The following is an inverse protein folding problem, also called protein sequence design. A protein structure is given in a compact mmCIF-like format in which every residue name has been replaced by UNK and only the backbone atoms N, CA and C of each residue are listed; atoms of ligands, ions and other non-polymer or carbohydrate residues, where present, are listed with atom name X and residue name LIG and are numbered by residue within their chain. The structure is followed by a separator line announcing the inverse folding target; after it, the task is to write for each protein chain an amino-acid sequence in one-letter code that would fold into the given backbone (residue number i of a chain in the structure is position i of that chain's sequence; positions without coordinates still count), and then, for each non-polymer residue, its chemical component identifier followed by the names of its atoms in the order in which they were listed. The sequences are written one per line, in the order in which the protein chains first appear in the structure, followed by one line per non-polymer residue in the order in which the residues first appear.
data_IF_046447539790
#
_entry.id   IF_046447539790
#
_cell.length_a   1.000
_cell.length_b   1.000
_cell.length_c   1.000
_cell.angle_alpha   90.00
_cell.angle_beta   90.00
_cell.angle_gamma   90.00
#
_symmetry.space_group_name_H-M   'P 1'
#
loop_
_entity.id
_entity.type
_entity.pdbx_description
1 polymer ?
#
# COMPACT_ATOMS: atom_id res chain seq x y z
N UNK A 1 -27.45 -29.08 8.78
CA UNK A 1 -25.82 -29.33 8.87
C UNK A 1 -25.20 -28.67 7.92
N UNK A 2 -25.38 -28.99 7.11
CA UNK A 2 -25.06 -28.16 5.79
C UNK A 2 -25.04 -26.47 6.38
N UNK A 3 -26.40 -26.06 6.26
CA UNK A 3 -26.68 -24.46 6.46
C UNK A 3 -26.05 -24.04 7.50
N UNK A 4 -25.34 -24.73 8.39
CA UNK A 4 -24.37 -24.01 9.70
C UNK A 4 -23.32 -23.39 8.98
N UNK A 5 -22.47 -24.55 8.66
CA UNK A 5 -21.04 -24.15 7.82
C UNK A 5 -21.27 -22.61 6.76
N UNK A 6 -22.43 -22.92 6.08
CA UNK A 6 -22.57 -21.74 5.09
C UNK A 6 -22.71 -20.35 5.92
N UNK A 7 -23.67 -20.42 7.15
CA UNK A 7 -23.62 -19.07 7.64
C UNK A 7 -22.58 -18.72 8.73
N UNK A 8 -21.30 -19.61 8.68
CA UNK A 8 -20.40 -19.06 9.51
C UNK A 8 -19.56 -18.39 8.45
N UNK A 9 -19.08 -18.91 7.74
CA UNK A 9 -18.17 -18.27 6.30
C UNK A 9 -18.81 -17.35 6.17
N UNK A 10 -20.23 -17.06 6.07
CA UNK A 10 -20.14 -15.70 5.29
C UNK A 10 -20.12 -14.76 6.96
N UNK A 11 -20.46 -14.86 7.80
CA UNK A 11 -20.40 -14.09 8.93
C UNK A 11 -19.00 -13.61 9.03
N UNK A 12 -17.95 -14.36 8.83
CA UNK A 12 -16.00 -13.98 9.29
C UNK A 12 -15.85 -13.01 8.07
N UNK A 13 -15.83 -13.15 6.79
CA UNK A 13 -15.73 -11.73 6.16
C UNK A 13 -16.43 -10.51 6.78
N UNK A 14 -17.26 -10.89 7.63
CA UNK A 14 -18.20 -9.13 7.87
C UNK A 14 -17.12 -9.06 8.67
N UNK A 15 -16.82 -10.02 10.11
CA UNK A 15 -16.63 -9.71 11.19
C UNK A 15 -14.95 -8.89 10.80
N UNK A 16 -13.99 -9.50 9.82
CA UNK A 16 -12.90 -8.77 9.64
C UNK A 16 -13.29 -7.45 9.00
N UNK A 17 -14.28 -7.33 8.08
CA UNK A 17 -14.19 -5.84 7.66
C UNK A 17 -14.94 -4.94 8.86
N UNK A 18 -15.45 -5.56 9.78
CA UNK A 18 -16.15 -4.71 10.90
C UNK A 18 -14.67 -4.11 11.95
N UNK A 19 -13.92 -5.57 12.02
CA UNK A 19 -12.76 -5.28 12.63
C UNK A 19 -11.61 -3.77 12.27
N UNK A 20 -11.37 -4.04 10.88
CA UNK A 20 -10.66 -2.91 9.83
C UNK A 20 -11.00 -1.37 10.48
N UNK A 21 -12.52 -1.67 10.29
CA UNK A 21 -13.25 -0.36 10.80
C UNK A 21 -12.82 0.68 11.77
N UNK A 22 -13.09 -0.53 12.95
CA UNK A 22 -12.87 -0.19 14.25
C UNK A 22 -11.57 1.12 14.44
N UNK A 23 -10.67 1.40 13.39
CA UNK A 23 -9.70 1.93 13.78
C UNK A 23 -8.18 1.29 14.02
N UNK A 24 -8.19 0.87 15.34
CA UNK A 24 -6.71 0.24 15.86
C UNK A 24 -6.74 -1.30 15.10
N UNK A 25 -7.58 -1.96 14.71
CA UNK A 25 -6.85 -3.08 13.67
C UNK A 25 -6.50 -2.70 12.57
N UNK A 26 -7.08 -1.39 12.08
CA UNK A 26 -6.75 -1.32 10.37
C UNK A 26 -5.30 -0.14 11.12
N UNK A 27 -5.20 0.15 11.57
CA UNK A 27 -4.03 0.86 12.51
C UNK A 27 -2.48 -0.24 12.17
N UNK A 28 -2.71 -0.91 12.79
CA UNK A 28 -2.15 -2.10 12.83
C UNK A 28 -1.88 -3.10 11.43
N UNK A 29 -2.78 -2.98 10.84
CA UNK A 29 -2.85 -3.99 9.46
C UNK A 29 -2.31 -2.99 8.38
N UNK A 30 -2.18 -1.59 8.72
CA UNK A 30 -1.42 -0.89 8.04
C UNK A 30 -0.03 -0.85 8.24
N UNK A 31 0.40 -0.84 9.46
CA UNK A 31 1.86 -0.85 10.18
C UNK A 31 2.55 -2.17 9.50
N UNK A 32 1.98 -3.29 9.84
CA UNK A 32 2.54 -4.73 9.41
C UNK A 32 3.50 -4.68 8.40
N UNK A 33 2.51 -4.48 7.15
CA UNK A 33 3.62 -4.58 5.99
C UNK A 33 4.34 -3.89 5.71
N UNK A 34 4.63 -2.52 6.21
CA UNK A 34 5.52 -1.25 6.40
C UNK A 34 6.47 -1.83 7.40
N UNK A 35 6.66 -2.29 8.70
CA UNK A 35 7.58 -2.77 9.95
C UNK A 35 7.80 -3.78 9.03
N UNK A 36 7.93 -4.92 8.09
CA UNK A 36 7.89 -6.32 7.80
C UNK A 36 9.43 -5.65 6.39
N UNK A 37 9.48 -3.93 6.36
CA UNK A 37 10.34 -4.08 5.00
C UNK A 37 11.26 -3.34 6.36
N UNK A 38 10.96 -2.81 6.96
CA UNK A 38 12.63 -1.91 7.49
C UNK A 38 13.28 -2.51 7.91
N UNK A 39 14.73 -1.83 8.20
CA UNK A 39 15.96 -2.91 8.34
C UNK A 39 16.07 -2.18 10.10
N UNK A 40 17.26 -2.54 10.48
CA UNK A 40 17.60 -2.54 12.31
C UNK A 40 17.77 -0.74 12.47
N UNK A 41 18.35 -0.31 11.16
CA UNK A 41 18.27 1.65 11.12
C UNK A 41 17.62 2.59 10.80
N UNK A 42 16.38 1.94 10.61
CA UNK A 42 15.20 2.42 10.28
C UNK A 42 14.94 2.42 8.55
N UNK A 43 15.81 1.96 7.57
CA UNK A 43 15.54 1.67 6.32
C UNK A 43 14.73 1.35 5.64
N UNK A 44 13.71 1.38 4.65
CA UNK A 44 13.08 0.95 3.75
C UNK A 44 14.17 -0.36 3.48
N UNK A 45 14.13 -1.58 3.54
CA UNK A 45 14.76 -2.40 2.57
C UNK A 45 14.65 -2.50 1.05
N UNK A 46 15.11 -2.00 0.40
CA UNK A 46 14.74 -2.21 -1.22
C UNK A 46 14.66 -3.52 -1.58
N UNK A 47 15.89 -4.33 -0.98
CA UNK A 47 15.62 -5.96 -1.97
C UNK A 47 14.57 -6.38 -1.51
N UNK A 48 14.63 -6.97 -0.39
CA UNK A 48 13.04 -7.57 0.31
C UNK A 48 11.52 -6.86 -0.39
N UNK A 49 11.55 -5.62 -0.30
CA UNK A 49 10.54 -4.95 -1.12
C UNK A 49 10.16 -5.37 -2.37
N UNK A 50 11.31 -5.25 -3.18
CA UNK A 50 11.39 -5.61 -4.64
C UNK A 50 11.14 -7.32 -4.72
N UNK A 51 11.52 -8.16 -4.27
CA UNK A 51 11.16 -9.75 -4.24
C UNK A 51 9.83 -9.62 -3.79
N UNK A 52 9.18 -9.09 -2.46
CA UNK A 52 8.08 -9.15 -2.36
C UNK A 52 6.81 -8.80 -3.70
N UNK A 53 7.08 -7.85 -3.95
CA UNK A 53 6.22 -7.53 -5.19
C UNK A 53 6.67 -8.20 -6.85
N UNK A 54 7.87 -9.04 -6.63
CA UNK A 54 8.50 -9.82 -7.79
C UNK A 54 8.79 -8.81 -8.58
N UNK A 55 9.39 -7.46 -8.69
CA UNK A 55 9.59 -6.42 -9.27
C UNK A 55 11.58 -6.34 -9.49
N UNK A 56 12.21 -5.61 -10.82
CA UNK A 56 13.66 -5.28 -10.29
C UNK A 56 13.63 -3.53 -9.79
N UNK A 57 14.55 -3.93 -9.04
CA UNK A 57 15.17 -2.58 -8.68
C UNK A 57 14.78 -1.32 -9.25
N UNK A 58 14.86 -1.57 -10.93
CA UNK A 58 14.91 -0.47 -11.92
C UNK A 58 13.32 -0.16 -11.71
N UNK A 59 12.38 -0.82 -12.06
CA UNK A 59 10.94 -1.22 -12.02
C UNK A 59 10.24 -0.75 -10.90
N UNK A 60 10.91 -1.11 -9.45
CA UNK A 60 10.63 -0.67 -8.40
C UNK A 60 10.75 1.16 -8.07
N UNK A 61 11.90 1.41 -8.49
CA UNK A 61 12.08 3.07 -9.01
C UNK A 61 11.37 4.04 -9.69
N UNK A 62 10.95 3.13 -10.45
CA UNK A 62 9.77 3.86 -11.43
C UNK A 62 8.33 4.21 -11.04
N UNK A 63 7.77 3.32 -10.19
CA UNK A 63 6.57 3.19 -9.06
C UNK A 63 6.42 4.40 -8.31
N UNK A 64 7.81 4.85 -8.04
CA UNK A 64 7.80 5.65 -7.07
C UNK A 64 8.50 7.09 -7.80
N UNK A 65 8.62 7.03 -9.11
CA UNK A 65 8.76 8.19 -9.47
C UNK A 65 10.28 8.20 -9.75
N UNK A 66 11.64 7.84 -9.57
CA UNK A 66 12.75 8.03 -9.64
C UNK A 66 13.39 7.29 -10.78
N UNK A 67 14.30 7.83 -10.67
CA UNK A 67 15.37 7.45 -11.94
C UNK A 67 15.60 5.99 -11.87
N UNK A 68 15.58 5.06 -12.92
CA UNK A 68 15.79 3.60 -12.88
C UNK A 68 16.98 3.00 -12.20
N UNK A 69 17.75 3.85 -12.40
CA UNK A 69 19.33 3.39 -11.33
C UNK A 69 19.30 3.49 -9.83
N UNK A 70 18.40 4.44 -9.12
CA UNK A 70 18.15 5.27 -8.05
C UNK A 70 18.27 3.65 -7.14
N UNK A 71 18.23 3.09 -7.20
CA UNK A 71 17.79 2.31 -5.82
C UNK A 71 18.99 0.90 -5.96
N UNK A 72 20.06 1.11 -7.48
CA UNK A 72 21.21 0.08 -6.93
C UNK A 72 22.18 0.17 -6.15
N UNK A 73 22.13 1.72 -5.50
CA UNK A 73 23.76 2.46 -4.83
C UNK A 73 22.72 2.85 -3.73
N UNK A 74 23.27 2.26 -2.44
CA UNK A 74 23.06 2.50 -1.19
C UNK A 74 22.87 4.02 -0.70
N UNK A 75 23.72 4.85 -1.33
CA UNK A 75 23.58 6.25 -0.72
C UNK A 75 22.55 7.13 -1.02
N UNK A 76 21.73 6.31 -2.45
CA UNK A 76 20.63 6.96 -3.29
C UNK A 76 19.40 6.46 -2.80
N UNK A 77 19.22 5.38 -2.90
CA UNK A 77 18.23 4.43 -2.11
C UNK A 77 17.86 5.01 -0.34
N UNK A 78 18.85 5.43 0.29
CA UNK A 78 19.03 5.55 2.10
C UNK A 78 18.53 7.14 1.61
N UNK A 79 18.38 7.70 0.47
CA UNK A 79 18.34 9.22 0.59
C UNK A 79 16.79 9.22 1.24
N UNK A 80 16.60 10.81 1.68
CA UNK A 80 15.73 11.20 2.15
C UNK A 80 14.43 10.99 1.39
N UNK A 81 14.28 11.38 0.52
CA UNK A 81 13.14 11.46 -0.66
C UNK A 81 12.92 9.88 -1.38
N UNK A 82 13.89 9.01 -1.15
CA UNK A 82 13.99 7.77 -1.86
C UNK A 82 12.73 7.00 -1.03
N UNK A 83 13.27 7.17 0.60
CA UNK A 83 12.80 6.69 1.48
C UNK A 83 11.63 7.39 1.77
N UNK A 84 11.00 8.39 1.66
CA UNK A 84 10.05 8.66 1.75
C UNK A 84 9.02 8.97 0.84
N UNK A 85 9.33 8.36 -0.25
CA UNK A 85 8.44 8.03 -1.88
C UNK A 85 7.79 6.62 -1.30
N UNK A 86 9.34 5.75 -0.54
CA UNK A 86 9.14 3.92 -0.97
C UNK A 86 7.87 3.66 0.26
N UNK A 87 8.02 4.52 1.44
CA UNK A 87 7.21 4.91 2.70
C UNK A 87 5.79 5.12 2.22
N UNK A 88 5.73 6.29 1.53
CA UNK A 88 4.54 6.76 1.16
C UNK A 88 3.67 5.50 0.03
N UNK A 89 4.55 4.62 -0.90
CA UNK A 89 3.91 3.55 -1.72
C UNK A 89 3.16 2.34 -0.61
N UNK A 90 4.17 2.32 0.35
CA UNK A 90 3.98 1.09 1.05
C UNK A 90 2.96 0.99 1.98
N UNK A 91 2.78 2.49 2.16
CA UNK A 91 1.37 2.74 3.35
C UNK A 91 0.39 2.29 2.69
N UNK A 92 0.30 3.20 1.05
CA UNK A 92 -0.93 3.18 0.37
C UNK A 92 -1.28 2.33 0.07
N UNK A 93 -0.32 1.13 -0.15
CA UNK A 93 -0.38 -0.24 -1.04
C UNK A 93 -1.05 -1.35 0.48
N UNK A 94 -0.34 -0.63 1.92
CA UNK A 94 -1.01 -1.41 3.06
C UNK A 94 -2.40 -1.06 3.05
N UNK A 95 -3.09 0.43 2.74
CA UNK A 95 -4.39 0.26 2.94
C UNK A 95 -5.14 -0.49 2.29
N UNK A 96 -4.28 -0.58 0.94
CA UNK A 96 -5.63 -1.11 -0.40
C UNK A 96 -5.72 -2.32 -0.19
N UNK A 97 -4.27 -3.30 0.62
CA UNK A 97 -4.34 -4.80 0.72
C UNK A 97 -5.32 -5.42 1.03
N UNK A 98 -5.94 -4.65 2.02
CA UNK A 98 -7.53 -5.32 2.58
C UNK A 98 -8.07 -5.92 1.92
N UNK A 99 -8.75 -4.88 1.51
CA UNK A 99 -10.21 -4.57 0.41
C UNK A 99 -9.54 -4.88 -1.07
N UNK A 100 -8.32 -5.01 -1.31
CA UNK A 100 -8.17 -5.15 -2.74
C UNK A 100 -7.74 -6.49 -3.03
N UNK A 101 -7.45 -7.59 -2.33
CA UNK A 101 -7.53 -9.18 -2.04
C UNK A 101 -5.81 -9.79 -1.92
N UNK A 102 -5.17 -8.57 -1.14
CA UNK A 102 -3.61 -9.03 -0.89
C UNK A 102 -2.25 -8.06 -1.43
N UNK A 103 -1.17 -8.33 -1.26
CA UNK A 103 -0.65 -6.75 -1.48
C UNK A 103 -0.25 -6.95 -3.23
N UNK A 104 -0.79 -8.10 -3.97
CA UNK A 104 -0.01 -8.12 -5.29
C UNK A 104 -1.14 -7.51 -6.03
N UNK A 105 -2.31 -7.93 -5.65
CA UNK A 105 -3.73 -7.02 -6.55
C UNK A 105 -3.77 -5.48 -6.17
N UNK A 106 -3.40 -5.02 -4.75
CA UNK A 106 -2.95 -3.58 -4.18
C UNK A 106 -2.36 -3.20 -4.61
N UNK A 107 -0.26 -3.79 -5.36
CA UNK A 107 0.14 -3.24 -6.24
C UNK A 107 -0.17 -3.00 -7.83
N UNK A 108 -1.44 -3.44 -8.11
CA UNK A 108 -2.22 -3.78 -9.69
C UNK A 108 -2.50 -2.78 -9.34
N UNK A 109 -3.89 -2.38 -8.30
CA UNK A 109 -5.26 -1.42 -8.10
C UNK A 109 -3.61 0.40 -8.18
N UNK A 110 -2.77 0.08 -7.38
CA UNK A 110 -1.93 1.20 -7.09
C UNK A 110 -1.15 1.99 -8.50
N UNK A 111 -0.99 1.17 -9.50
CA UNK A 111 -0.47 0.94 -10.56
C UNK A 111 -1.61 1.52 -11.78
N UNK A 112 -2.65 0.69 -11.65
CA UNK A 112 -3.49 1.13 -13.07
C UNK A 112 -5.00 1.51 -12.59
N UNK A 113 -5.63 1.79 -11.54
CA UNK A 113 -6.54 1.93 -11.20
C UNK A 113 -6.80 3.58 -11.04
N UNK A 114 -7.81 4.26 -12.10
CA UNK A 114 -8.19 5.46 -12.06
C UNK A 114 -8.62 5.82 -11.25
N UNK A 115 -8.31 7.11 -10.35
CA UNK A 115 -9.52 7.57 -9.23
C UNK A 115 -10.53 8.59 -9.90
N UNK A 116 -11.70 8.43 -9.45
CA UNK A 116 -12.74 9.44 -9.94
C UNK A 116 -12.35 10.96 -8.90
N UNK A 117 -11.72 11.02 -7.91
CA UNK A 117 -11.77 11.61 -7.28
C UNK A 117 -10.49 12.92 -7.44
N UNK A 118 -9.47 12.34 -7.88
CA UNK A 118 -8.37 13.16 -8.63
C UNK A 118 -8.29 13.46 -9.72
N UNK A 119 -9.35 13.05 -10.82
CA UNK A 119 -9.38 13.38 -11.91
C UNK A 119 -8.94 12.40 -12.94
N UNK A 120 -9.62 11.30 -12.35
CA UNK A 120 -8.73 10.02 -12.98
C UNK A 120 -7.52 9.20 -13.02
N UNK A 121 -6.52 10.12 -11.82
CA UNK A 121 -5.07 9.98 -11.63
C UNK A 121 -5.07 8.62 -11.07
N UNK A 122 -3.60 7.55 -11.18
CA UNK A 122 -3.81 6.74 -10.43
C UNK A 122 -2.82 7.16 -9.11
N UNK A 123 -2.69 6.06 -8.06
CA UNK A 123 -2.07 6.53 -6.48
C UNK A 123 -1.07 6.43 -7.18
N UNK A 124 0.04 6.09 -8.44
CA UNK A 124 1.30 5.76 -8.66
C UNK A 124 1.58 7.55 -9.18
N UNK A 125 0.90 7.44 -9.88
CA UNK A 125 0.82 9.18 -10.51
C UNK A 125 0.82 9.66 -9.24
N UNK A 126 -0.04 10.25 -8.73
CA UNK A 126 -0.19 11.30 -7.27
C UNK A 126 1.08 10.91 -5.82
N UNK A 127 1.77 9.54 -6.18
CA UNK A 127 2.71 9.53 -5.05
C UNK A 127 4.04 9.82 -6.44
N UNK A 128 4.30 9.98 -7.63
CA UNK A 128 5.05 10.94 -8.56
C UNK A 128 5.27 11.94 -8.37
N UNK A 129 3.66 12.44 -8.02
CA UNK A 129 3.92 14.01 -8.03
C UNK A 129 3.70 14.77 -6.26
N UNK A 130 4.14 14.02 -5.37
CA UNK A 130 4.53 14.86 -4.25
C UNK A 130 2.80 14.63 -3.12
N UNK A 131 1.73 13.72 -3.73
CA UNK A 131 0.45 14.04 -3.39
C UNK A 131 -0.20 12.75 -2.93
N UNK A 132 1.18 12.31 -2.35
CA UNK A 132 0.42 10.70 -0.79
C UNK A 132 -0.23 11.29 -0.04
N UNK A 133 0.04 12.27 0.58
CA UNK A 133 -1.09 12.98 1.92
C UNK A 133 -2.48 13.14 1.65
N UNK A 134 -2.87 13.70 0.51
CA UNK A 134 -4.38 13.76 -0.08
C UNK A 134 -4.75 12.60 -0.42
N UNK A 135 -3.96 11.50 -0.83
CA UNK A 135 -4.51 10.35 -1.06
C UNK A 135 -4.21 9.42 0.05
N UNK A 136 -3.72 9.90 1.06
CA UNK A 136 -3.90 8.65 2.69
C UNK A 136 -5.23 9.16 2.75
N UNK A 137 -5.30 10.37 3.06
CA UNK A 137 -6.55 11.05 3.96
C UNK A 137 -7.83 10.22 2.93
N UNK A 138 -7.93 10.60 1.44
CA UNK A 138 -8.69 9.83 0.73
C UNK A 138 -9.39 8.53 1.02
N UNK A 139 -7.75 7.88 1.30
CA UNK A 139 -8.35 6.07 1.14
C UNK A 139 -8.69 6.34 3.18
N UNK A 140 -8.28 6.88 3.68
CA UNK A 140 -8.54 6.88 5.06
C UNK A 140 -10.09 6.86 5.22
N UNK A 141 -10.50 8.19 4.27
CA UNK A 141 -12.00 8.54 4.45
C UNK A 141 -12.88 7.62 4.09
N UNK A 142 -12.53 6.55 3.31
CA UNK A 142 -13.43 5.86 2.18
C UNK A 142 -13.11 4.27 3.57
N UNK A 143 -12.15 4.23 4.05
CA UNK A 143 -12.32 2.98 5.09
C UNK A 143 -13.33 3.23 6.51
N UNK A 144 -13.52 4.66 6.56
CA UNK A 144 -14.47 4.76 7.40
C UNK A 144 -15.58 5.07 7.34
N UNK A 145 -16.22 4.62 6.06
CA UNK A 145 -17.38 4.44 5.31
C UNK A 145 -18.06 5.59 4.62
N UNK A 146 -16.83 6.54 4.15
CA UNK A 146 -16.99 7.60 2.93
C UNK A 146 -17.65 6.92 1.59
N UNK A 147 -17.71 7.79 0.73
CA UNK A 147 -17.93 7.65 -0.47
C UNK A 147 -16.70 8.29 -1.43
N UNK A 148 -16.01 7.81 -2.13
CA UNK A 148 -15.36 8.08 -3.54
C UNK A 148 -16.13 8.80 -4.27
#
# INVERSE_FOLDING_TARGET
MARARRTTAAVKPRQDLAAARAGAPALTALAAPLSGFIDAKGYVEIAGVADSFGMSKSQLAETIGLGRETLYKAARAQAAKTQSRMREMLEIIGRVSAWAGGKEQAMAWYRAQPIPAFGDRTAESLVKSGQAGPLRDYLDHIAMGGFA
#
